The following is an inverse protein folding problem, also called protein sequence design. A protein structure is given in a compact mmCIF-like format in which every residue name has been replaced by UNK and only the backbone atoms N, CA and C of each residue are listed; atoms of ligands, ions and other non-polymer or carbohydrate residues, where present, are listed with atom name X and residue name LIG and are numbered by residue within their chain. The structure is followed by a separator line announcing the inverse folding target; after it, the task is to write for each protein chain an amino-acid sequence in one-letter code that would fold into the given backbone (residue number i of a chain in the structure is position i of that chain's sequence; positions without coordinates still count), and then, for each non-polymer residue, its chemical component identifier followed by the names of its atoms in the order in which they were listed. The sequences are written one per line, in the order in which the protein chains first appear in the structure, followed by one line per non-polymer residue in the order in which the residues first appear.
data_IF_971581057521
#
_entry.id   IF_971581057521
#
_cell.length_a   1.000
_cell.length_b   1.000
_cell.length_c   1.000
_cell.angle_alpha   90.00
_cell.angle_beta   90.00
_cell.angle_gamma   90.00
#
_symmetry.space_group_name_H-M   'P 1'
#
loop_
_entity.id
_entity.type
_entity.pdbx_description
1 polymer ?
#
# COMPACT_ATOMS: atom_id res chain seq x y z
N UNK A 1 -15.25 39.94 47.17
CA UNK A 1 -15.34 39.59 45.76
C UNK A 1 -15.19 38.28 45.84
N UNK A 2 -16.09 37.23 45.60
CA UNK A 2 -16.38 35.71 45.55
C UNK A 2 -15.74 35.84 44.25
N UNK A 3 -15.16 35.33 44.00
CA UNK A 3 -14.91 34.42 42.63
C UNK A 3 -15.27 33.48 42.62
N UNK A 4 -16.26 33.72 41.56
CA UNK A 4 -17.26 32.47 40.83
C UNK A 4 -16.01 31.64 39.97
N UNK A 5 -15.55 30.36 40.67
CA UNK A 5 -14.89 28.97 39.97
C UNK A 5 -16.21 28.46 39.04
N UNK A 6 -16.19 28.83 37.94
CA UNK A 6 -16.35 28.51 37.06
C UNK A 6 -16.11 27.16 36.55
N UNK A 7 -17.01 26.13 36.02
CA UNK A 7 -17.04 24.86 35.41
C UNK A 7 -15.81 24.58 34.29
N UNK A 8 -15.04 23.98 34.21
CA UNK A 8 -14.64 23.90 32.79
C UNK A 8 -14.87 24.22 31.67
N UNK A 9 -14.53 25.02 30.25
CA UNK A 9 -15.08 25.65 29.53
C UNK A 9 -16.44 26.29 29.21
N UNK A 10 -16.63 27.27 30.53
CA UNK A 10 -17.62 28.07 31.05
C UNK A 10 -16.73 29.58 31.66
N UNK A 11 -16.96 31.06 30.81
CA UNK A 11 -16.66 32.04 31.59
C UNK A 11 -17.95 33.10 31.74
N UNK A 12 -17.41 33.82 32.13
CA UNK A 12 -18.40 35.47 32.43
C UNK A 12 -19.07 35.46 33.80
N UNK A 13 -19.45 36.54 34.22
CA UNK A 13 -20.00 36.77 35.69
C UNK A 13 -21.05 35.43 36.06
N UNK A 14 -21.46 34.94 35.41
CA UNK A 14 -22.38 34.07 35.98
C UNK A 14 -21.90 33.08 35.35
N UNK A 15 -20.87 32.53 34.64
CA UNK A 15 -20.06 31.19 33.60
C UNK A 15 -21.76 30.64 32.40
N UNK A 16 -21.64 31.40 32.10
CA UNK A 16 -23.00 31.81 31.24
C UNK A 16 -22.24 31.55 29.67
N UNK A 17 -20.95 32.24 28.95
CA UNK A 17 -20.38 31.77 27.95
C UNK A 17 -19.62 30.47 28.09
N UNK A 18 -19.94 29.48 26.53
CA UNK A 18 -18.80 28.59 26.69
C UNK A 18 -17.46 29.26 26.12
N UNK A 19 -16.53 28.66 26.50
CA UNK A 19 -15.26 28.83 25.86
C UNK A 19 -14.88 27.77 24.65
N UNK A 20 -14.84 28.50 23.77
CA UNK A 20 -14.43 28.14 22.55
C UNK A 20 -12.82 27.88 22.23
N UNK A 21 -12.48 27.13 21.66
CA UNK A 21 -10.69 26.60 21.54
C UNK A 21 -10.80 26.90 20.07
N UNK A 22 -11.22 26.38 19.13
CA UNK A 22 -10.83 26.72 17.59
C UNK A 22 -12.16 27.37 17.07
N UNK A 23 -12.58 28.56 17.49
CA UNK A 23 -14.32 28.76 17.16
C UNK A 23 -14.66 30.67 17.60
N UNK A 24 -15.66 30.43 17.28
CA UNK A 24 -16.20 31.82 17.80
C UNK A 24 -17.18 31.87 18.46
N UNK A 25 -17.97 31.94 19.64
CA UNK A 25 -19.58 32.03 20.13
C UNK A 25 -20.34 32.89 19.64
N UNK A 26 -20.97 32.17 19.19
CA UNK A 26 -22.39 32.57 18.68
C UNK A 26 -23.62 33.01 20.00
N UNK A 27 -23.48 34.37 20.16
CA UNK A 27 -24.17 35.24 21.55
C UNK A 27 -25.81 35.26 21.36
N UNK A 28 -26.78 34.61 20.17
CA UNK A 28 -27.76 34.24 20.06
C UNK A 28 -28.07 32.65 20.97
N UNK A 29 -27.20 31.95 20.53
CA UNK A 29 -27.76 30.76 21.00
C UNK A 29 -26.74 30.12 21.97
N UNK A 30 -25.95 30.78 22.18
CA UNK A 30 -24.90 30.87 23.54
C UNK A 30 -23.61 29.09 22.81
N UNK A 31 -23.54 29.05 21.94
CA UNK A 31 -23.12 28.04 21.33
C UNK A 31 -21.55 28.21 20.72
N UNK A 32 -20.51 27.55 20.41
CA UNK A 32 -19.83 27.87 19.55
C UNK A 32 -19.53 27.23 18.10
N UNK A 33 -19.64 28.09 17.79
CA UNK A 33 -19.42 28.17 16.06
C UNK A 33 -17.75 27.67 15.22
N UNK A 34 -17.48 26.31 15.67
CA UNK A 34 -15.78 26.07 15.07
C UNK A 34 -15.47 26.55 13.80
N UNK A 35 -14.50 26.57 13.78
CA UNK A 35 -13.93 26.73 12.54
C UNK A 35 -13.60 26.06 12.03
N UNK A 36 -13.56 25.30 10.12
CA UNK A 36 -13.45 24.15 9.63
C UNK A 36 -13.65 22.96 10.11
N UNK A 37 -13.12 22.14 10.26
CA UNK A 37 -13.87 20.55 10.34
C UNK A 37 -13.91 20.22 12.01
N UNK A 38 -13.50 21.28 13.09
CA UNK A 38 -13.90 21.16 13.98
C UNK A 38 -14.81 20.92 14.96
N UNK A 39 -15.50 19.89 16.13
CA UNK A 39 -16.48 19.21 16.47
C UNK A 39 -16.88 19.92 17.51
N UNK A 40 -18.47 20.26 17.53
CA UNK A 40 -19.13 20.80 18.62
C UNK A 40 -18.89 19.94 19.19
N UNK A 41 -18.91 20.83 20.76
CA UNK A 41 -19.60 21.97 21.36
C UNK A 41 -18.32 22.72 21.27
N UNK A 42 -17.30 22.59 22.07
CA UNK A 42 -16.64 23.72 22.66
C UNK A 42 -15.19 23.48 21.19
N UNK A 43 -14.74 22.38 20.06
CA UNK A 43 -14.10 23.16 19.52
C UNK A 43 -12.77 22.39 19.57
N UNK A 44 -12.58 21.61 20.63
CA UNK A 44 -11.35 20.98 21.40
C UNK A 44 -10.66 19.75 19.87
N UNK A 45 -11.99 18.96 19.91
CA UNK A 45 -11.54 18.18 18.90
C UNK A 45 -11.92 18.22 17.59
N UNK A 46 -11.34 17.28 16.69
CA UNK A 46 -11.86 17.23 15.06
C UNK A 46 -13.17 16.27 14.60
N UNK A 47 -13.70 16.75 13.55
CA UNK A 47 -14.59 15.57 13.16
C UNK A 47 -14.66 14.28 13.11
N UNK A 48 -15.22 13.29 13.23
CA UNK A 48 -14.70 11.93 12.75
C UNK A 48 -14.55 11.80 11.37
N UNK A 49 -13.19 11.13 11.11
CA UNK A 49 -12.98 11.22 9.64
C UNK A 49 -11.54 12.62 9.28
N UNK A 50 -11.46 13.86 10.57
CA UNK A 50 -10.41 14.16 10.26
C UNK A 50 -9.78 14.67 11.46
N UNK A 51 -8.27 14.62 11.32
CA UNK A 51 -6.66 14.51 11.95
C UNK A 51 -5.67 15.44 12.01
N UNK A 52 -4.91 16.00 12.93
CA UNK A 52 -3.99 17.04 12.69
C UNK A 52 -4.41 17.91 13.42
N UNK A 53 -2.88 18.90 13.73
CA UNK A 53 -3.30 19.93 14.45
C UNK A 53 -4.40 20.76 14.25
N UNK A 54 -4.81 21.09 12.77
CA UNK A 54 -5.69 21.66 12.05
C UNK A 54 -7.39 21.23 11.86
N UNK A 55 -7.12 19.94 12.19
CA UNK A 55 -8.29 18.97 11.61
C UNK A 55 -8.55 18.95 9.85
N UNK A 56 -7.36 19.32 9.18
CA UNK A 56 -7.58 19.72 8.05
C UNK A 56 -7.38 18.49 7.26
N UNK A 57 -6.65 16.88 8.07
CA UNK A 57 -6.03 15.86 7.08
C UNK A 57 -7.58 15.08 7.15
N UNK A 58 -7.56 14.18 6.38
CA UNK A 58 -8.53 13.02 5.82
C UNK A 58 -7.86 11.99 6.30
N UNK A 59 -8.42 11.14 7.14
CA UNK A 59 -8.37 9.60 6.89
C UNK A 59 -8.74 9.61 5.48
N UNK A 60 -7.59 9.09 4.91
CA UNK A 60 -7.64 8.60 3.27
C UNK A 60 -8.52 7.40 3.61
N UNK A 61 -9.39 6.86 2.60
CA UNK A 61 -10.20 5.26 2.89
C UNK A 61 -8.68 4.58 2.85
N UNK A 62 -8.46 3.69 3.48
CA UNK A 62 -7.62 2.64 3.27
C UNK A 62 -7.24 2.45 1.96
N UNK A 63 -5.86 2.77 1.12
CA UNK A 63 -5.87 2.49 -0.07
C UNK A 63 -6.57 1.06 -0.55
N UNK A 64 -7.51 0.72 -1.48
CA UNK A 64 -8.36 -0.34 -1.88
C UNK A 64 -7.17 -1.10 -1.85
N UNK A 65 -7.01 -2.60 -0.64
CA UNK A 65 -6.08 -3.57 -1.18
C UNK A 65 -5.57 -3.54 -3.01
N UNK A 66 -4.63 -3.35 -3.34
CA UNK A 66 -4.33 -3.24 -4.56
C UNK A 66 -4.69 -5.00 -5.50
N UNK A 67 -6.42 -5.02 -5.53
CA UNK A 67 -6.75 -6.67 -6.27
C UNK A 67 -6.07 -5.88 -7.76
N UNK A 68 -5.28 -6.86 -7.76
CA UNK A 68 -4.83 -7.17 -9.03
C UNK A 68 -5.73 -8.33 -9.70
N UNK A 69 -6.55 -7.78 -10.89
CA UNK A 69 -7.49 -8.40 -11.52
C UNK A 69 -7.38 -10.23 -11.56
N UNK A 70 -7.90 -10.51 -11.06
CA UNK A 70 -7.20 -12.47 -10.67
C UNK A 70 -7.19 -13.14 -12.50
N UNK A 71 -7.59 -12.37 -13.37
CA UNK A 71 -6.91 -12.76 -14.87
C UNK A 71 -5.69 -12.49 -14.88
N UNK A 72 -4.79 -11.72 -14.44
CA UNK A 72 -3.48 -10.77 -14.48
C UNK A 72 -2.55 -12.47 -13.69
N UNK A 73 -2.98 -12.92 -12.84
CA UNK A 73 -2.21 -14.09 -12.36
C UNK A 73 -2.40 -15.26 -13.35
N UNK A 74 -3.72 -15.86 -13.81
CA UNK A 74 -3.62 -16.59 -14.78
C UNK A 74 -2.87 -16.79 -15.95
N UNK A 75 -2.54 -15.18 -16.39
CA UNK A 75 -2.05 -15.53 -17.33
C UNK A 75 -0.93 -15.23 -17.44
N UNK A 76 -0.14 -14.62 -16.29
CA UNK A 76 1.34 -15.18 -15.76
C UNK A 76 1.83 -16.38 -15.70
N UNK A 77 0.95 -16.73 -14.93
CA UNK A 77 1.31 -18.30 -15.01
C UNK A 77 1.21 -18.94 -15.60
N UNK A 78 0.60 -19.00 -17.13
CA UNK A 78 0.60 -19.54 -18.34
C UNK A 78 1.95 -19.25 -18.75
N UNK A 79 2.38 -17.85 -18.89
CA UNK A 79 3.49 -17.35 -19.40
C UNK A 79 4.44 -18.55 -18.78
N UNK A 80 4.71 -18.24 -17.74
CA UNK A 80 6.09 -19.28 -17.15
C UNK A 80 5.63 -20.24 -17.42
N UNK A 81 4.99 -21.20 -17.53
CA UNK A 81 4.69 -22.75 -17.51
C UNK A 81 5.24 -23.03 -19.11
N UNK A 82 4.45 -21.83 -19.98
CA UNK A 82 5.11 -22.20 -21.51
C UNK A 82 6.55 -21.86 -21.91
N UNK A 83 6.89 -21.38 -20.91
CA UNK A 83 8.81 -20.71 -20.94
C UNK A 83 9.24 -21.56 -20.78
N UNK A 84 8.67 -22.46 -19.84
CA UNK A 84 9.93 -23.37 -18.91
C UNK A 84 9.32 -24.60 -19.98
N UNK A 85 8.69 -25.11 -20.80
CA UNK A 85 8.59 -26.19 -21.33
C UNK A 85 9.18 -25.81 -22.91
N UNK A 86 9.38 -24.57 -23.10
CA UNK A 86 10.00 -24.37 -24.57
C UNK A 86 11.70 -24.71 -23.82
N UNK A 87 12.04 -23.97 -22.85
CA UNK A 87 13.31 -24.12 -22.47
C UNK A 87 13.84 -25.72 -22.29
N UNK A 88 13.23 -26.08 -21.84
CA UNK A 88 13.27 -27.57 -21.07
C UNK A 88 13.00 -28.20 -22.95
N UNK A 89 12.61 -27.86 -23.80
CA UNK A 89 12.93 -28.48 -24.69
C UNK A 89 14.19 -27.99 -25.49
N UNK A 90 14.48 -27.01 -25.56
CA UNK A 90 15.60 -26.29 -25.77
C UNK A 90 16.54 -26.75 -25.41
N UNK A 91 17.01 -27.06 -24.17
CA UNK A 91 17.84 -27.46 -23.39
C UNK A 91 17.97 -29.18 -23.70
N UNK A 92 16.85 -29.93 -23.75
CA UNK A 92 17.15 -31.51 -24.58
C UNK A 92 17.20 -31.40 -25.59
N UNK A 93 16.93 -30.71 -26.09
CA UNK A 93 17.87 -30.52 -28.05
C UNK A 93 18.84 -30.69 -28.10
N UNK A 94 19.15 -29.27 -27.52
CA UNK A 94 20.97 -28.83 -27.13
C UNK A 94 21.49 -30.42 -26.46
N UNK A 95 21.14 -30.53 -26.08
CA UNK A 95 22.01 -31.84 -25.10
C UNK A 95 22.22 -32.99 -26.13
N UNK A 96 21.17 -33.16 -26.84
CA UNK A 96 20.55 -34.25 -27.87
C UNK A 96 21.66 -33.59 -28.87
N UNK A 97 21.53 -32.60 -29.20
CA UNK A 97 22.86 -32.07 -30.44
C UNK A 97 24.61 -32.28 -30.36
N UNK A 98 24.27 -32.77 -28.80
CA UNK A 98 25.93 -32.98 -28.18
C UNK A 98 26.19 -34.40 -29.12
N UNK A 99 26.84 -34.64 -29.78
CA UNK A 99 27.49 -35.93 -30.67
C UNK A 99 27.98 -37.05 -29.10
N UNK A 100 27.49 -37.94 -28.87
CA UNK A 100 28.55 -38.98 -28.17
C UNK A 100 29.76 -38.90 -28.26
N UNK A 101 30.67 -38.80 -27.31
CA UNK A 101 32.27 -38.90 -27.74
C UNK A 101 32.76 -39.92 -28.61
N UNK A 102 31.72 -41.52 -28.74
CA UNK A 102 32.38 -42.33 -29.30
C UNK A 102 32.75 -41.91 -30.91
N UNK A 103 31.78 -40.94 -31.49
CA UNK A 103 31.81 -40.67 -33.11
C UNK A 103 32.97 -40.54 -33.32
N UNK A 104 33.61 -39.93 -32.44
CA UNK A 104 34.94 -39.41 -32.50
C UNK A 104 36.34 -40.48 -32.55
N UNK A 105 36.28 -41.58 -31.87
CA UNK A 105 37.06 -42.19 -31.85
C UNK A 105 36.93 -43.48 -33.46
N UNK A 106 35.97 -43.44 -34.13
CA UNK A 106 35.91 -44.01 -35.53
C UNK A 106 36.90 -43.58 -36.61
N UNK A 107 37.35 -42.40 -36.08
CA UNK A 107 37.84 -41.57 -37.28
C UNK A 107 39.89 -41.93 -37.51
N UNK A 108 39.84 -42.75 -35.95
CA UNK A 108 41.10 -43.15 -36.50
C UNK A 108 41.22 -44.62 -36.91
N UNK A 109 41.33 -44.87 -38.08
CA UNK A 109 41.19 -46.17 -39.10
C UNK A 109 42.84 -46.23 -38.55
N UNK A 110 42.65 -47.58 -37.90
CA UNK A 110 44.29 -47.90 -37.52
C UNK A 110 45.08 -48.41 -39.41
N UNK A 111 46.14 -47.55 -39.74
CA UNK A 111 47.30 -47.87 -40.41
C UNK A 111 46.84 -49.61 -41.70
N UNK A 112 47.07 -49.76 -42.87
CA UNK A 112 46.76 -50.93 -43.27
C UNK A 112 48.18 -51.68 -43.19
N UNK A 113 48.57 -52.68 -42.61
CA UNK A 113 49.53 -53.36 -42.77
C UNK A 113 49.78 -54.40 -44.11
N UNK A 114 50.23 -53.90 -44.81
CA UNK A 114 51.09 -55.07 -45.85
C UNK A 114 51.28 -55.77 -44.99
N UNK A 115 51.57 -57.11 -45.59
CA UNK A 115 51.80 -58.43 -45.75
C UNK A 115 52.79 -58.09 -46.56
N UNK A 116 54.33 -58.57 -46.55
CA UNK A 116 55.76 -58.89 -47.05
C UNK A 116 56.03 -60.19 -46.70
#
# INVERSE_FOLDING_TARGET
MTDILCEPHFSGYGCEWPICSHGQVNPIDRTCRCHGNYAPPFCEYCLPGYWGESCDRRILPAMSEPVLPAFFTHVVLYLIIVFIVISSYLVYDRCRSRPTTYIRVIKDAPPPYYMV
#
